data_IF_896164766375
#
_entry.id   IF_896164766375
#
_cell.length_a   1.000
_cell.length_b   1.000
_cell.length_c   1.000
_cell.angle_alpha   90.00
_cell.angle_beta   90.00
_cell.angle_gamma   90.00
#
_symmetry.space_group_name_H-M   'P 1'
#
loop_
_entity.id
_entity.type
_entity.pdbx_description
1 polymer ?
#
# COMPACT_ATOMS: atom_id res chain seq x y z
N UNK A 1 -16.24 2.12 27.19
CA UNK A 1 -15.20 1.01 25.63
C UNK A 1 -14.91 2.72 24.53
N UNK A 2 -14.06 3.22 25.21
CA UNK A 2 -13.23 4.52 24.30
C UNK A 2 -13.69 3.93 22.67
N UNK A 3 -14.08 4.59 22.06
CA UNK A 3 -14.45 4.77 20.21
C UNK A 3 -13.38 5.04 20.01
N UNK A 4 -12.00 6.00 20.41
CA UNK A 4 -11.43 6.58 20.04
C UNK A 4 -10.17 7.17 20.93
N UNK A 5 -8.90 6.85 20.93
CA UNK A 5 -7.52 7.35 21.71
C UNK A 5 -6.57 7.10 21.22
N UNK A 6 -5.43 7.53 22.14
CA UNK A 6 -3.90 7.04 21.52
C UNK A 6 -3.67 6.30 22.64
N UNK A 7 -2.98 4.91 21.40
CA UNK A 7 -2.60 3.58 22.22
C UNK A 7 -1.15 3.54 22.41
N UNK A 8 -1.02 4.19 23.98
CA UNK A 8 0.51 4.26 23.91
C UNK A 8 1.66 3.29 23.84
N UNK A 9 0.88 1.69 23.96
CA UNK A 9 1.76 0.68 23.44
C UNK A 9 2.28 0.35 21.94
N UNK A 10 1.16 0.91 21.08
CA UNK A 10 1.29 0.99 19.71
C UNK A 10 2.04 1.93 19.08
N UNK A 11 2.07 3.11 20.27
CA UNK A 11 1.92 4.48 19.63
C UNK A 11 1.55 4.97 18.39
N UNK A 12 0.52 4.43 18.34
CA UNK A 12 -0.65 4.63 17.36
C UNK A 12 -2.12 4.89 17.58
N UNK A 13 -2.57 6.22 17.15
CA UNK A 13 -4.20 7.09 16.83
C UNK A 13 -4.69 5.56 16.93
N UNK A 14 -5.90 5.19 17.65
CA UNK A 14 -7.12 4.18 17.27
C UNK A 14 -8.36 4.37 17.44
N UNK A 15 -8.93 4.15 16.36
CA UNK A 15 -10.46 4.72 16.35
C UNK A 15 -11.31 3.28 15.63
N UNK A 16 -12.60 2.71 16.35
CA UNK A 16 -12.92 1.53 16.06
C UNK A 16 -14.53 1.75 14.46
N UNK A 17 -14.11 1.04 13.54
CA UNK A 17 -15.38 1.72 12.49
C UNK A 17 -16.43 0.26 12.49
N UNK A 18 -17.05 0.68 11.89
CA UNK A 18 -18.88 -0.37 11.93
C UNK A 18 -17.82 -1.82 11.86
N UNK A 19 -18.80 -2.88 12.72
CA UNK A 19 -18.66 -4.08 12.46
C UNK A 19 -17.20 -4.25 13.79
N UNK A 20 -16.66 -3.63 14.46
CA UNK A 20 -15.94 -3.15 15.49
C UNK A 20 -14.78 -3.71 15.37
N UNK A 21 -14.37 -3.10 14.02
CA UNK A 21 -12.76 -3.32 13.71
C UNK A 21 -11.75 -1.98 14.04
N UNK A 22 -11.14 -2.02 15.05
CA UNK A 22 -10.04 -1.25 15.34
C UNK A 22 -8.80 -1.01 13.65
N UNK A 23 -9.31 0.29 13.98
CA UNK A 23 -7.98 1.12 13.06
C UNK A 23 -6.80 1.37 13.35
N UNK A 24 -5.58 1.72 13.78
CA UNK A 24 -4.59 2.23 14.44
C UNK A 24 -3.66 3.02 13.21
N UNK A 25 -3.49 3.99 13.58
CA UNK A 25 -3.04 5.26 12.89
C UNK A 25 -1.58 5.81 13.51
N UNK A 26 -0.20 4.82 13.24
CA UNK A 26 0.69 5.56 13.55
C UNK A 26 0.96 6.60 13.26
N UNK A 27 2.45 7.47 14.12
CA UNK A 27 2.93 8.93 13.35
C UNK A 27 3.60 8.77 12.62
N UNK A 28 3.59 7.52 12.24
CA UNK A 28 5.29 7.42 11.25
C UNK A 28 4.20 7.62 9.84
N UNK A 29 3.02 7.54 9.53
CA UNK A 29 2.30 8.15 8.11
C UNK A 29 2.56 9.39 8.03
N UNK A 30 2.03 10.09 8.67
CA UNK A 30 2.85 11.53 8.58
C UNK A 30 4.40 11.70 8.01
N UNK A 31 5.14 10.75 7.72
CA UNK A 31 6.21 11.03 7.22
C UNK A 31 6.35 11.48 5.54
N UNK A 32 5.43 10.17 5.18
CA UNK A 32 5.06 9.92 3.33
C UNK A 32 4.50 11.33 3.56
N UNK A 33 3.41 11.87 3.96
CA UNK A 33 2.92 13.04 3.47
C UNK A 33 3.46 14.49 4.00
N UNK A 34 4.61 14.31 4.50
CA UNK A 34 5.45 15.65 5.02
C UNK A 34 6.26 15.51 3.73
N UNK A 35 7.51 14.44 3.47
CA UNK A 35 8.27 14.19 2.44
C UNK A 35 8.66 14.89 1.35
N UNK A 36 7.56 14.52 0.28
CA UNK A 36 6.98 15.45 -0.93
C UNK A 36 7.41 17.02 -0.83
N UNK A 37 6.90 17.83 -0.08
CA UNK A 37 6.67 18.98 0.07
C UNK A 37 8.00 19.59 1.13
N UNK A 38 8.73 18.81 1.38
CA UNK A 38 10.20 19.62 2.23
C UNK A 38 10.78 21.05 1.74
N UNK A 39 11.08 20.95 0.25
CA UNK A 39 11.38 21.97 -0.37
C UNK A 39 10.86 22.98 -0.44
N UNK A 40 9.41 22.87 -0.41
CA UNK A 40 8.47 23.83 -0.59
C UNK A 40 8.41 24.33 1.10
N UNK A 41 8.48 23.61 1.93
CA UNK A 41 8.52 23.66 3.30
C UNK A 41 9.64 25.31 3.61
N UNK A 42 11.01 24.99 3.27
CA UNK A 42 11.79 26.04 3.14
C UNK A 42 12.09 27.01 2.43
N UNK A 43 11.17 27.36 1.20
CA UNK A 43 10.69 28.25 0.63
C UNK A 43 9.46 28.93 0.53
N UNK A 44 8.71 28.18 0.87
CA UNK A 44 7.20 29.22 0.69
C UNK A 44 5.68 28.31 1.90
N UNK A 45 6.22 28.56 3.19
CA UNK A 45 5.71 27.50 4.13
C UNK A 45 4.64 27.65 4.40
N UNK A 46 3.69 29.02 4.09
CA UNK A 46 2.05 28.89 4.12
C UNK A 46 1.66 28.00 3.40
N UNK A 47 2.13 27.77 1.79
CA UNK A 47 1.57 26.73 0.88
C UNK A 47 1.58 25.85 1.02
N UNK A 48 3.10 25.47 1.52
CA UNK A 48 3.46 23.95 2.03
C UNK A 48 2.44 23.36 2.70
N UNK A 49 2.15 24.42 3.72
CA UNK A 49 1.22 23.57 5.11
C UNK A 49 -0.10 23.30 4.00
N UNK A 50 -0.79 24.05 3.46
CA UNK A 50 -2.34 23.64 2.57
C UNK A 50 -2.15 23.14 1.98
N UNK A 51 -0.61 22.32 0.84
CA UNK A 51 -0.12 21.62 0.22
C UNK A 51 -0.16 19.44 0.83
N UNK A 52 0.67 20.24 1.71
CA UNK A 52 0.76 18.83 2.85
C UNK A 52 -0.86 18.34 3.40
N UNK A 53 -1.44 19.16 3.98
CA UNK A 53 -2.74 19.27 4.59
C UNK A 53 -3.81 18.29 3.51
N UNK A 54 -3.50 18.71 2.77
CA UNK A 54 -4.47 18.35 1.33
C UNK A 54 -4.08 17.03 0.94
N UNK A 55 -3.06 16.70 0.87
CA UNK A 55 -2.08 15.47 0.54
C UNK A 55 -2.24 14.61 1.47
N UNK A 56 -2.55 14.79 2.88
CA UNK A 56 -2.19 13.88 3.69
C UNK A 56 -3.17 13.46 3.77
N UNK A 57 -4.71 13.95 3.84
CA UNK A 57 -6.12 13.62 4.10
C UNK A 57 -6.10 12.88 2.82
N UNK A 58 -5.73 12.97 1.33
CA UNK A 58 -6.02 12.26 -0.14
C UNK A 58 -5.19 10.69 0.19
N UNK A 59 -4.15 11.39 0.82
CA UNK A 59 -3.16 9.91 1.10
C UNK A 59 -4.33 8.76 2.25
N UNK A 60 -4.44 9.46 3.19
CA UNK A 60 -4.92 8.83 4.44
C UNK A 60 -6.32 8.12 3.54
N UNK A 61 -7.00 9.00 3.04
CA UNK A 61 -8.40 8.24 2.52
C UNK A 61 -8.69 7.25 0.96
N UNK A 62 -7.23 7.42 0.63
CA UNK A 62 -6.88 6.80 -0.34
C UNK A 62 -6.52 5.17 0.13
N UNK A 63 -5.34 4.85 1.33
CA UNK A 63 -5.17 4.23 1.94
C UNK A 63 -6.11 3.28 2.44
N UNK A 64 -6.76 4.41 3.11
CA UNK A 64 -7.94 3.68 3.86
C UNK A 64 -8.85 2.87 3.10
N UNK A 65 -9.37 3.74 2.26
CA UNK A 65 -10.32 3.06 1.18
C UNK A 65 -9.80 2.12 0.42
N UNK A 66 -8.44 1.44 0.14
CA UNK A 66 -8.00 0.51 -0.58
C UNK A 66 -7.83 -0.16 0.86
N UNK A 67 -7.67 -0.42 2.21
CA UNK A 67 -7.26 -1.04 2.73
C UNK A 67 -9.04 -1.84 3.50
N UNK A 68 -10.06 -1.02 3.32
CA UNK A 68 -11.42 -1.23 3.00
C UNK A 68 -12.03 -2.40 1.70
N UNK A 69 -11.41 -1.62 0.86
CA UNK A 69 -11.63 -3.01 -0.45
C UNK A 69 -11.19 -3.98 -0.09
N UNK A 70 -10.04 -4.75 0.35
CA UNK A 70 -9.90 -5.75 1.28
C UNK A 70 -10.32 -6.22 1.75
N UNK A 71 -11.07 -5.51 2.92
CA UNK A 71 -11.76 -5.86 3.94
C UNK A 71 -13.32 -6.14 3.44
N UNK A 72 -13.56 -5.96 2.82
CA UNK A 72 -15.01 -5.69 1.74
C UNK A 72 -14.91 -7.42 1.11
N UNK A 73 -13.90 -7.43 0.51
CA UNK A 73 -13.81 -8.83 -0.72
C UNK A 73 -13.19 -9.81 0.14
N UNK A 74 -12.69 -9.34 1.61
CA UNK A 74 -12.04 -10.62 2.24
C UNK A 74 -13.92 -11.52 3.54
N UNK A 75 -15.01 -10.17 3.77
CA UNK A 75 -15.88 -10.63 4.33
C UNK A 75 -16.90 -11.10 3.23
N UNK A 76 -16.67 -11.11 2.42
CA UNK A 76 -17.76 -11.48 0.79
C UNK A 76 -17.49 -12.93 0.90
N UNK A 77 -16.42 -13.55 1.22
CA UNK A 77 -15.77 -14.70 0.98
C UNK A 77 -16.03 -15.69 2.47
N UNK A 78 -16.33 -14.83 3.65
CA UNK A 78 -16.74 -15.61 5.24
C UNK A 78 -15.23 -15.19 5.68
N UNK A 79 -14.27 -13.73 5.40
CA UNK A 79 -13.13 -14.13 6.17
C UNK A 79 -13.45 -13.05 6.92
N UNK A 80 -12.91 -12.78 7.93
CA UNK A 80 -13.25 -11.88 9.18
C UNK A 80 -12.04 -11.04 8.86
N UNK A 81 -12.29 -9.76 9.52
CA UNK A 81 -10.72 -8.49 9.90
C UNK A 81 -10.97 -8.61 10.96
N UNK A 82 -9.24 -8.62 11.52
CA UNK A 82 -9.21 -8.51 13.07
C UNK A 82 -8.36 -6.81 13.23
N UNK A 83 -7.93 -6.15 12.66
CA UNK A 83 -8.05 -4.69 12.52
C UNK A 83 -7.29 -4.29 11.42
N UNK A 84 -7.32 -2.78 11.53
CA UNK A 84 -6.55 -2.17 10.13
C UNK A 84 -5.43 -1.76 10.99
N UNK A 85 -3.87 -1.70 10.07
CA UNK A 85 -3.05 -0.53 10.51
C UNK A 85 -2.33 0.42 9.67
N UNK A 86 -2.44 1.34 9.61
CA UNK A 86 -1.58 2.79 9.14
C UNK A 86 -0.18 3.19 9.26
N UNK A 87 0.27 3.06 8.83
CA UNK A 87 2.04 3.36 8.98
C UNK A 87 2.95 3.74 7.92
N UNK A 88 4.09 3.86 8.01
CA UNK A 88 4.77 4.48 7.69
C UNK A 88 5.03 3.64 5.70
N UNK A 89 4.83 2.24 5.88
CA UNK A 89 4.81 1.63 4.39
C UNK A 89 3.23 1.37 3.57
N UNK A 90 2.45 2.45 4.45
CA UNK A 90 0.84 2.47 3.97
C UNK A 90 0.09 1.90 5.02
N UNK A 91 -1.15 0.87 4.10
CA UNK A 91 -2.04 -0.03 5.31
C UNK A 91 -1.71 -1.48 5.23
N UNK A 92 -1.97 -2.12 6.17
CA UNK A 92 -2.16 -3.31 6.48
C UNK A 92 -3.57 -3.85 6.81
N UNK A 93 -4.70 -4.50 6.22
CA UNK A 93 -5.96 -5.38 6.67
C UNK A 93 -4.89 -6.53 7.19
N UNK A 94 -5.27 -6.95 8.41
CA UNK A 94 -5.38 -8.26 9.21
C UNK A 94 -6.61 -8.80 9.21
N UNK A 95 -6.19 -10.49 8.60
CA UNK A 95 -7.47 -11.23 8.64
C UNK A 95 -7.58 -12.44 9.85
N UNK A 96 -9.00 -12.51 10.18
CA UNK A 96 -8.79 -13.69 11.11
C UNK A 96 -8.67 -14.95 9.98
N UNK A 97 -8.22 -16.13 10.78
CA UNK A 97 -7.92 -17.43 10.46
C UNK A 97 -9.09 -17.87 9.01
N UNK A 98 -8.94 -18.34 8.04
CA UNK A 98 -10.38 -18.08 6.56
C UNK A 98 -9.35 -19.20 5.85
N UNK A 99 -10.27 -19.94 5.20
CA UNK A 99 -10.83 -20.68 3.84
C UNK A 99 -10.55 -19.81 2.41
N UNK A 100 -9.76 -19.54 1.97
CA UNK A 100 -10.40 -19.08 0.26
C UNK A 100 -9.87 -19.65 -0.63
N UNK A 101 -10.41 -20.21 -2.05
CA UNK A 101 -9.39 -20.46 -3.08
C UNK A 101 -8.52 -19.56 -3.33
N UNK A 102 -7.43 -19.99 -4.09
CA UNK A 102 -6.21 -19.61 -4.56
C UNK A 102 -6.89 -17.99 -5.66
N UNK A 103 -7.79 -18.47 -5.92
CA UNK A 103 -8.67 -17.04 -7.02
C UNK A 103 -9.54 -16.17 -5.85
N UNK A 104 -9.74 -16.87 -5.11
CA UNK A 104 -10.39 -15.66 -3.74
C UNK A 104 -9.15 -15.09 -3.24
N UNK A 105 -8.23 -15.45 -2.60
CA UNK A 105 -7.18 -14.60 -2.22
C UNK A 105 -6.83 -13.90 -3.38
N UNK A 106 -6.31 -14.34 -4.77
CA UNK A 106 -6.04 -13.50 -5.38
C UNK A 106 -7.26 -12.27 -5.79
N UNK A 107 -8.44 -12.55 -5.31
CA UNK A 107 -9.60 -11.33 -5.98
C UNK A 107 -9.18 -10.46 -4.76
N UNK A 108 -9.06 -11.26 -3.21
CA UNK A 108 -8.84 -9.98 -2.03
C UNK A 108 -8.19 -9.21 -2.37
N UNK A 109 -6.60 -9.82 -2.73
CA UNK A 109 -5.69 -9.01 -3.21
C UNK A 109 -6.06 -7.65 -3.74
N UNK A 110 -6.56 -8.50 -5.18
CA UNK A 110 -6.61 -7.48 -5.93
C UNK A 110 -7.85 -6.20 -5.71
N UNK A 111 -8.89 -6.34 -4.74
CA UNK A 111 -9.88 -5.29 -4.55
C UNK A 111 -9.36 -3.79 -3.58
N UNK A 112 -8.35 -4.01 -3.68
CA UNK A 112 -7.35 -2.87 -2.87
C UNK A 112 -7.19 -1.61 -4.22
N UNK A 113 -6.01 -2.60 -4.76
CA UNK A 113 -5.70 -1.94 -6.15
C UNK A 113 -6.79 -1.23 -6.92
N UNK A 114 -7.79 -2.40 -6.94
CA UNK A 114 -9.04 -1.76 -7.82
C UNK A 114 -9.73 -0.76 -6.77
N UNK A 115 -10.07 -0.14 -5.62
CA UNK A 115 -10.84 0.83 -5.33
C UNK A 115 -9.60 2.24 -5.54
N UNK A 116 -8.46 1.98 -5.80
CA UNK A 116 -7.30 3.39 -6.05
C UNK A 116 -7.63 3.45 -7.78
N UNK A 117 -8.15 1.77 -8.39
CA UNK A 117 -7.91 2.71 -10.34
C UNK A 117 -9.28 3.50 -10.14
N UNK A 118 -10.78 3.00 -9.26
CA UNK A 118 -11.76 3.75 -9.68
C UNK A 118 -11.44 5.06 -8.78
N UNK A 119 -11.11 5.03 -7.92
CA UNK A 119 -10.68 6.72 -7.29
C UNK A 119 -9.86 7.94 -8.31
N UNK A 120 -8.84 6.99 -9.09
CA UNK A 120 -7.88 7.39 -9.84
C UNK A 120 -8.81 8.00 -11.01
N UNK A 121 -9.46 7.45 -11.77
CA UNK A 121 -11.00 7.26 -12.71
C UNK A 121 -11.63 8.36 -12.23
N UNK A 122 -12.43 8.39 -11.04
CA UNK A 122 -13.01 9.40 -10.49
C UNK A 122 -12.58 10.59 -10.34
N UNK A 123 -11.49 11.02 -9.80
CA UNK A 123 -10.24 11.96 -9.86
C UNK A 123 -9.82 12.79 -11.29
N UNK A 124 -9.77 12.07 -12.39
CA UNK A 124 -9.47 12.18 -13.45
C UNK A 124 -10.22 12.65 -14.47
N UNK A 125 -12.15 11.92 -14.31
CA UNK A 125 -13.07 12.43 -14.63
C UNK A 125 -13.06 13.77 -14.34
N UNK A 126 -13.20 13.93 -13.04
CA UNK A 126 -13.46 15.24 -12.03
C UNK A 126 -12.38 16.64 -13.00
N UNK A 127 -11.51 16.16 -12.86
CA UNK A 127 -10.36 16.87 -13.20
C UNK A 127 -10.85 17.43 -14.70
N UNK A 128 -11.00 16.37 -15.50
CA UNK A 128 -11.58 16.62 -17.44
C UNK A 128 -12.90 17.76 -17.31
N UNK A 129 -13.26 17.44 -16.19
CA UNK A 129 -14.39 18.04 -15.97
C UNK A 129 -14.64 20.08 -15.29
N UNK A 130 -13.64 19.93 -14.95
CA UNK A 130 -13.56 21.31 -13.92
C UNK A 130 -12.72 22.12 -14.52
N UNK A 131 -11.64 21.60 -15.34
CA UNK A 131 -10.15 22.01 -16.08
C UNK A 131 -10.80 23.30 -16.72
N UNK A 132 -10.21 24.45 -16.86
CA UNK A 132 -10.39 25.53 -17.60
C UNK A 132 -9.63 24.66 -19.00
N UNK A 133 -9.91 25.16 -20.34
CA UNK A 133 -8.53 24.94 -21.90
C UNK A 133 -7.36 24.91 -21.43
N UNK A 134 -6.73 24.07 -21.90
CA UNK A 134 -5.46 23.72 -21.53
C UNK A 134 -4.05 24.68 -22.48
N UNK A 135 -3.69 25.80 -21.81
CA UNK A 135 -2.55 26.26 -22.02
C UNK A 135 -1.44 25.58 -21.94
N UNK A 136 -0.53 25.92 -23.30
CA UNK A 136 0.89 25.20 -23.73
C UNK A 136 1.56 26.33 -22.52
N UNK A 137 2.53 25.42 -21.79
CA UNK A 137 2.86 25.73 -20.83
C UNK A 137 4.56 24.93 -21.19
N UNK A 138 5.82 25.68 -21.03
CA UNK A 138 7.66 25.19 -21.17
C UNK A 138 7.60 24.52 -20.01
N UNK A 139 8.35 23.64 -19.89
CA UNK A 139 8.39 22.98 -19.46
C UNK A 139 9.70 22.99 -18.35
N UNK A 140 10.12 23.18 -17.23
CA UNK A 140 10.63 24.01 -16.74
C UNK A 140 11.49 23.04 -15.46
N UNK A 141 11.38 21.64 -15.51
CA UNK A 141 12.13 21.08 -14.78
C UNK A 141 11.50 19.32 -14.96
N UNK A 142 12.11 18.09 -13.99
CA UNK A 142 12.05 16.57 -14.19
C UNK A 142 9.83 16.62 -13.24
N UNK A 143 9.94 17.69 -12.76
CA UNK A 143 8.60 17.63 -12.11
C UNK A 143 7.75 18.79 -12.37
N UNK A 144 8.34 19.26 -13.30
CA UNK A 144 7.25 20.21 -13.97
C UNK A 144 5.96 19.79 -14.49
N UNK A 145 4.38 20.06 -14.35
CA UNK A 145 3.50 19.05 -14.13
C UNK A 145 3.34 18.25 -15.28
N UNK A 146 3.49 16.88 -15.94
CA UNK A 146 1.87 16.73 -17.18
C UNK A 146 1.17 18.16 -17.28
N UNK A 147 1.34 18.05 -18.44
CA UNK A 147 0.22 18.80 -19.18
C UNK A 147 -0.89 18.21 -18.73
N UNK A 148 -2.17 18.98 -18.26
CA UNK A 148 -2.60 20.40 -17.70
C UNK A 148 -1.94 20.62 -16.05
N UNK A 149 -1.21 22.01 -16.17
CA UNK A 149 -0.84 22.89 -14.66
C UNK A 149 -2.45 23.14 -14.40
N UNK A 150 -2.59 22.86 -12.99
CA UNK A 150 -3.78 23.14 -12.40
C UNK A 150 -3.64 24.41 -12.05
N UNK A 151 -4.54 25.27 -11.99
CA UNK A 151 -4.54 27.16 -12.16
C UNK A 151 -4.76 27.18 -10.98
N UNK A 152 -6.07 26.55 -10.34
CA UNK A 152 -6.69 26.52 -9.27
C UNK A 152 -6.61 25.72 -8.11
N UNK A 153 -6.87 26.10 -6.78
CA UNK A 153 -6.38 24.60 -5.30
C UNK A 153 -7.42 23.42 -5.94
N UNK A 154 -8.74 23.68 -6.23
CA UNK A 154 -9.32 22.70 -7.03
C UNK A 154 -9.14 21.56 -7.85
N UNK A 155 -8.23 22.39 -8.81
CA UNK A 155 -7.50 21.65 -10.06
C UNK A 155 -6.47 20.78 -9.71
N UNK A 156 -5.69 21.55 -8.87
CA UNK A 156 -4.46 20.97 -8.44
C UNK A 156 -4.99 19.86 -7.45
N UNK A 157 -5.82 19.77 -6.70
CA UNK A 157 -6.29 18.33 -5.78
C UNK A 157 -6.89 17.87 -6.35
N UNK A 158 -7.40 17.73 -7.56
CA UNK A 158 -8.61 16.93 -8.51
C UNK A 158 -7.44 16.08 -9.29
N UNK A 159 -5.94 17.07 -9.58
CA UNK A 159 -5.14 16.10 -10.27
C UNK A 159 -3.90 15.04 -9.48
N UNK A 160 -4.00 15.72 -8.02
CA UNK A 160 -3.09 15.46 -6.95
C UNK A 160 -3.55 14.17 -6.66
N UNK A 161 -5.14 14.02 -6.42
CA UNK A 161 -6.08 12.74 -5.85
C UNK A 161 -5.69 11.86 -7.21
N UNK A 162 -5.85 11.53 -8.65
CA UNK A 162 -5.96 11.10 -9.48
C UNK A 162 -4.67 10.55 -9.69
N UNK A 163 -3.22 11.57 -9.21
CA UNK A 163 -1.81 11.08 -9.56
C UNK A 163 -1.69 9.88 -8.13
N UNK A 164 -1.79 10.49 -7.28
CA UNK A 164 -1.78 9.33 -6.14
C UNK A 164 -2.25 8.22 -5.86
N UNK A 165 -3.79 8.29 -6.15
CA UNK A 165 -4.58 6.26 -6.72
C UNK A 165 -4.09 6.08 -7.93
N UNK A 166 -3.50 6.55 -9.03
CA UNK A 166 -2.81 6.03 -9.70
C UNK A 166 -1.39 5.48 -9.28
N UNK A 167 -0.79 6.26 -8.54
CA UNK A 167 0.59 5.48 -8.45
C UNK A 167 0.28 4.23 -7.37
N UNK A 168 -0.52 4.15 -6.26
CA UNK A 168 -1.00 3.38 -5.18
C UNK A 168 -1.54 2.35 -6.12
N UNK A 169 -2.22 1.72 -7.16
CA UNK A 169 -2.40 1.13 -8.00
C UNK A 169 -1.69 0.23 -8.84
N UNK A 170 -0.27 1.44 -9.41
CA UNK A 170 0.84 0.87 -10.33
C UNK A 170 1.43 -0.04 -8.87
N UNK A 171 1.98 0.94 -8.38
CA UNK A 171 2.90 0.04 -7.11
C UNK A 171 1.99 -0.74 -6.59
N UNK A 172 0.77 -1.01 -6.08
CA UNK A 172 0.10 -2.13 -5.49
C UNK A 172 -0.08 -3.18 -6.50
N UNK A 173 -0.09 -3.29 -7.63
CA UNK A 173 -0.09 -4.57 -8.65
C UNK A 173 1.19 -4.89 -9.52
N UNK A 174 2.58 -4.31 -8.84
CA UNK A 174 3.72 -4.87 -9.28
C UNK A 174 3.94 -6.26 -8.47
N UNK A 175 4.34 -7.52 -9.24
CA UNK A 175 4.67 -9.04 -8.64
C UNK A 175 5.98 -8.97 -7.50
N UNK A 176 5.60 -8.31 -6.76
CA UNK A 176 6.59 -8.40 -5.08
C UNK A 176 6.30 -8.11 -4.18
N UNK A 177 7.23 -8.53 -3.49
CA UNK A 177 6.49 -8.76 -1.77
C UNK A 177 6.99 -7.00 -1.69
N UNK A 178 6.28 -6.37 -0.10
CA UNK A 178 5.10 -6.92 0.13
C UNK A 178 3.78 -6.73 -0.24
N UNK A 179 3.78 -5.91 -1.83
CA UNK A 179 2.71 -5.60 -2.42
C UNK A 179 1.90 -6.46 -3.04
N UNK A 180 0.71 -6.14 -3.19
CA UNK A 180 -0.98 -6.78 -3.64
C UNK A 180 -0.43 -7.42 -4.73
N UNK A 181 0.24 -7.06 -5.48
CA UNK A 181 0.35 -7.97 -7.19
C UNK A 181 1.02 -8.96 -7.00
N UNK A 182 2.01 -8.99 -5.68
CA UNK A 182 3.03 -9.73 -5.30
C UNK A 182 2.08 -11.39 -4.98
N UNK A 183 1.30 -10.68 -3.93
CA UNK A 183 0.30 -11.92 -3.55
C UNK A 183 -0.98 -12.20 -4.77
N UNK A 184 -1.57 -11.80 -5.32
CA UNK A 184 -2.28 -12.01 -6.73
C UNK A 184 -1.10 -13.03 -7.84
N UNK A 185 0.14 -12.30 -7.97
CA UNK A 185 0.51 -13.47 -9.14
C UNK A 185 0.99 -14.40 -7.95
N UNK A 186 1.57 -14.38 -6.38
CA UNK A 186 1.72 -16.27 -6.43
C UNK A 186 0.28 -16.69 -6.36
N UNK A 187 -1.08 -16.69 -6.20
CA UNK A 187 -2.09 -16.83 -5.62
C UNK A 187 -2.47 -18.11 -7.36
N UNK A 188 -2.62 -16.66 -8.01
CA UNK A 188 -2.62 -17.15 -9.58
C UNK A 188 -1.53 -18.51 -9.44
N UNK A 189 -0.67 -17.73 -9.87
CA UNK A 189 0.63 -18.84 -10.31
C UNK A 189 0.47 -20.70 -9.68
N UNK A 190 0.16 -20.46 -8.44
CA UNK A 190 0.72 -21.69 -7.43
C UNK A 190 0.10 -22.65 -7.92
N UNK A 191 -1.41 -22.83 -8.44
CA UNK A 191 -2.29 -24.35 -8.91
C UNK A 191 -1.65 -24.73 -10.14
N UNK A 192 -0.37 -23.93 -11.28
CA UNK A 192 -0.12 -24.41 -11.87
C UNK A 192 1.73 -24.95 -11.94
N UNK A 193 1.98 -24.31 -11.10
CA UNK A 193 3.83 -24.21 -10.43
C UNK A 193 3.92 -24.83 -9.81
N UNK A 194 3.07 -24.76 -8.16
CA UNK A 194 3.33 -24.97 -7.19
C UNK A 194 3.45 -23.87 -6.32
N UNK A 195 3.09 -23.94 -5.63
CA UNK A 195 3.49 -23.01 -4.34
C UNK A 195 5.09 -22.58 -4.09
N UNK A 196 5.74 -22.94 -3.97
CA UNK A 196 7.15 -22.51 -3.88
C UNK A 196 7.84 -22.30 -4.89
N UNK A 197 7.54 -22.55 -6.47
CA UNK A 197 7.74 -22.20 -7.47
C UNK A 197 7.53 -20.69 -7.75
N UNK A 198 5.81 -20.20 -7.31
CA UNK A 198 5.07 -19.24 -7.72
C UNK A 198 5.92 -18.26 -7.06
N UNK A 199 5.98 -18.49 -5.64
CA UNK A 199 6.92 -17.66 -4.24
C UNK A 199 8.25 -17.11 -5.12
N UNK A 200 8.88 -18.74 -5.52
CA UNK A 200 10.21 -17.91 -6.03
C UNK A 200 10.72 -16.73 -7.34
N UNK A 201 9.31 -16.86 -8.17
CA UNK A 201 8.94 -16.23 -9.10
C UNK A 201 8.55 -14.58 -8.94
N UNK A 202 7.87 -14.58 -8.15
CA UNK A 202 7.34 -13.53 -7.45
C UNK A 202 8.41 -12.79 -6.46
N UNK A 203 9.34 -13.45 -5.77
CA UNK A 203 10.39 -13.06 -4.73
C UNK A 203 11.71 -11.99 -6.40
N UNK A 204 12.00 -13.40 -7.01
CA UNK A 204 12.70 -12.82 -8.17
C UNK A 204 12.38 -11.18 -8.87
N UNK A 205 11.30 -11.52 -8.72
CA UNK A 205 10.38 -10.14 -10.18
C UNK A 205 11.06 -8.96 -8.70
N UNK A 206 10.50 -8.73 -7.51
CA UNK A 206 10.69 -8.33 -6.08
C UNK A 206 12.13 -7.62 -6.16
N UNK A 207 12.76 -8.28 -5.96
CA UNK A 207 14.35 -8.49 -6.32
C UNK A 207 14.65 -7.27 -7.47
N UNK A 208 14.75 -7.89 -8.37
CA UNK A 208 14.71 -7.04 -9.89
C UNK A 208 13.95 -5.34 -9.69
N UNK A 209 12.86 -5.76 -9.17
CA UNK A 209 12.30 -4.51 -9.19
C UNK A 209 13.10 -3.82 -7.71
N UNK A 210 13.18 -3.69 -6.66
CA UNK A 210 13.84 -3.52 -5.88
C UNK A 210 15.32 -2.73 -6.16
N UNK A 211 15.75 -3.66 -7.37
CA UNK A 211 17.14 -2.74 -7.78
C UNK A 211 16.27 -1.40 -8.58
N UNK A 212 15.56 -1.89 -9.41
CA UNK A 212 15.68 -0.55 -10.71
C UNK A 212 14.85 0.46 -9.95
N UNK A 213 14.14 0.47 -8.70
CA UNK A 213 13.50 1.53 -8.06
C UNK A 213 14.70 2.97 -8.21
N UNK A 214 16.22 2.32 -8.12
CA UNK A 214 17.60 3.19 -7.53
C UNK A 214 17.71 3.93 -8.97
N UNK A 215 17.11 3.35 -9.98
CA UNK A 215 17.33 4.38 -11.42
C UNK A 215 16.00 5.70 -11.25
N UNK A 216 15.26 5.77 -10.57
CA UNK A 216 13.78 6.84 -10.38
C UNK A 216 14.89 7.25 -8.60
N UNK A 217 14.80 7.24 -7.59
CA UNK A 217 15.27 7.36 -6.61
C UNK A 217 16.13 8.31 -6.42
N UNK A 218 17.48 7.97 -7.34
CA UNK A 218 18.87 8.80 -7.44
C UNK A 218 18.61 10.26 -8.31
N UNK A 219 17.69 10.16 -9.64
CA UNK A 219 17.28 11.24 -10.46
C UNK A 219 16.80 11.98 -9.57
N UNK A 220 15.73 11.75 -8.89
CA UNK A 220 14.32 12.51 -7.74
C UNK A 220 15.25 13.29 -6.44
N UNK A 221 16.59 12.18 -6.13
CA UNK A 221 16.85 12.84 -5.07
C UNK A 221 17.90 14.12 -5.69
N UNK A 222 18.75 13.69 -6.63
CA UNK A 222 19.46 14.48 -7.30
C UNK A 222 18.66 15.86 -7.38
N UNK A 223 17.93 16.00 -7.97
CA UNK A 223 16.47 16.94 -8.06
C UNK A 223 15.82 17.46 -6.94
N UNK A 224 16.30 16.87 -5.54
CA UNK A 224 16.28 17.57 -4.31
C UNK A 224 14.37 17.18 -3.62
N UNK A 225 14.29 16.47 -4.62
CA UNK A 225 13.08 15.50 -4.22
C UNK A 225 13.36 14.10 -3.11
N UNK A 226 13.05 13.79 -2.15
CA UNK A 226 13.16 12.45 -1.07
C UNK A 226 11.68 12.14 -1.43
N UNK A 227 11.69 10.54 -2.42
CA UNK A 227 10.73 10.08 -2.60
C UNK A 227 11.23 8.43 -1.74
N UNK A 228 10.56 7.68 -1.09
CA UNK A 228 10.56 6.37 -0.99
C UNK A 228 9.55 5.72 -1.81
N UNK A 229 9.74 4.77 -2.49
CA UNK A 229 9.01 4.26 -3.39
C UNK A 229 9.42 1.97 -3.07
N UNK A 230 8.47 1.82 -2.49
CA UNK A 230 8.59 0.05 -3.07
C UNK A 230 8.65 -0.42 -4.12
N UNK A 231 9.24 -1.97 -4.42
CA UNK A 231 9.55 -3.03 -3.25
C UNK A 231 10.80 -2.99 -2.44
N UNK A 232 10.64 -3.19 -1.41
CA UNK A 232 12.12 -3.87 -0.58
C UNK A 232 13.03 -4.61 -0.53
N UNK A 233 14.23 -4.61 -0.84
CA UNK A 233 15.41 -5.90 -1.50
C UNK A 233 14.97 -7.18 -0.38
N UNK A 234 15.02 -6.59 0.98
CA UNK A 234 15.23 -7.93 2.06
C UNK A 234 13.85 -9.37 1.70
N UNK A 235 13.22 -8.60 2.17
CA UNK A 235 11.89 -9.60 1.83
C UNK A 235 11.92 -10.55 0.81
N UNK A 236 12.10 -9.59 -0.58
CA UNK A 236 12.35 -10.28 -1.89
C UNK A 236 13.10 -11.44 -1.91
N UNK A 237 14.55 -10.54 -1.74
CA UNK A 237 15.50 -11.58 -1.41
C UNK A 237 15.31 -12.94 -0.84
N UNK A 238 15.26 -12.69 0.55
CA UNK A 238 14.34 -14.06 1.54
C UNK A 238 14.02 -15.27 0.79
N UNK A 239 12.56 -14.32 -0.02
CA UNK A 239 11.67 -15.51 -0.61
C UNK A 239 12.34 -16.03 -1.64
N UNK A 240 13.27 -15.29 -2.15
CA UNK A 240 13.69 -16.09 -3.88
C UNK A 240 14.88 -17.38 -2.98
N UNK A 241 15.73 -16.66 -2.06
CA UNK A 241 16.40 -17.75 -1.40
C UNK A 241 16.21 -18.62 -0.96
N UNK A 242 14.94 -18.77 0.19
CA UNK A 242 14.46 -19.65 0.92
C UNK A 242 13.90 -20.77 0.43
N UNK A 243 13.27 -20.48 -1.17
CA UNK A 243 12.19 -21.60 -1.31
C UNK A 243 13.38 -23.09 -1.93
N UNK A 244 14.69 -22.65 -1.91
CA UNK A 244 15.53 -23.70 -1.86
C UNK A 244 16.28 -24.95 -1.04
N UNK A 245 15.91 -24.62 0.12
CA UNK A 245 16.28 -25.36 1.45
C UNK A 245 14.98 -26.09 2.14
N UNK A 246 14.76 -27.09 1.57
CA UNK A 246 13.63 -28.23 2.93
C UNK A 246 14.39 -27.70 3.65
N UNK A 247 13.39 -27.35 4.79
CA UNK A 247 13.73 -27.74 6.25
C UNK A 247 12.47 -28.59 6.91
N UNK A 248 13.48 -29.52 7.09
CA UNK A 248 13.04 -31.03 7.56
C UNK A 248 11.70 -29.98 8.34
N UNK A 249 9.96 -31.35 8.01
CA UNK A 249 9.30 -31.10 9.25
C UNK A 249 9.51 -31.73 10.40
N UNK A 250 9.51 -30.47 11.74
CA UNK A 250 9.63 -31.24 13.33
C UNK A 250 8.57 -31.69 12.93
N UNK A 251 8.72 -32.83 13.61
CA UNK A 251 7.08 -34.18 14.13
C UNK A 251 6.70 -33.42 15.00
N UNK A 252 5.06 -32.99 15.33
CA UNK A 252 4.74 -32.32 16.23
C UNK A 252 4.94 -33.41 17.80
N UNK A 253 5.70 -32.71 18.38
CA UNK A 253 5.98 -33.16 20.08
C UNK A 253 4.32 -33.26 20.66
N UNK A 254 3.97 -34.48 21.30
CA UNK A 254 2.66 -35.06 21.96
C UNK A 254 2.06 -33.62 22.41
N UNK A 255 1.18 -33.69 22.36
CA UNK A 255 -0.07 -32.90 22.93
C UNK A 255 0.50 -32.11 24.18
N UNK A 256 -0.02 -31.22 24.40
CA UNK A 256 -0.32 -29.49 25.99
C UNK A 256 -0.44 -28.06 25.27
N UNK A 257 -0.91 -27.62 26.22
CA UNK A 257 -2.40 -27.32 25.77
C UNK A 257 -2.46 -25.72 25.51
N UNK A 258 -3.77 -25.21 25.72
CA UNK A 258 -4.69 -24.13 24.50
C UNK A 258 -3.85 -22.81 25.10
N UNK A 259 -3.06 -22.20 24.88
CA UNK A 259 -2.95 -20.80 24.76
C UNK A 259 -1.83 -20.25 23.28
N UNK A 260 -2.72 -20.27 22.24
CA UNK A 260 -2.11 -19.56 20.72
C UNK A 260 -2.54 -19.10 19.92
N UNK A 261 -1.73 -17.28 20.25
CA UNK A 261 -2.11 -16.43 19.12
C UNK A 261 -1.44 -16.16 17.54
N UNK A 262 -2.49 -16.07 16.72
CA UNK A 262 -1.95 -16.51 15.49
C UNK A 262 -1.00 -15.04 15.07
N UNK A 263 -0.41 -14.87 14.16
CA UNK A 263 0.07 -13.67 13.29
C UNK A 263 0.29 -14.21 12.28
N UNK A 264 0.12 -13.10 11.04
CA UNK A 264 0.52 -13.07 9.16
C UNK A 264 -0.74 -12.73 8.56
N UNK A 265 -0.19 -11.78 7.99
CA UNK A 265 -0.23 -11.52 6.26
C UNK A 265 -0.57 -12.57 5.64
N UNK A 266 -2.12 -13.18 5.22
CA UNK A 266 -2.35 -14.18 3.85
C UNK A 266 -1.79 -15.14 3.96
N UNK A 267 -2.65 -15.87 5.52
CA UNK A 267 -2.81 -17.38 5.78
C UNK A 267 -1.88 -18.51 5.57
N UNK A 268 -0.79 -18.10 6.10
CA UNK A 268 -0.02 -18.77 6.23
C UNK A 268 0.56 -18.95 8.04
N UNK A 269 0.65 -20.42 9.09
CA UNK A 269 0.85 -20.35 10.04
C UNK A 269 2.31 -19.89 9.98
N UNK A 270 2.76 -18.95 10.60
CA UNK A 270 4.10 -18.90 11.24
C UNK A 270 4.15 -19.35 12.38
N UNK A 271 4.90 -20.89 12.87
CA UNK A 271 4.93 -20.71 14.39
C UNK A 271 6.40 -20.59 14.82
N UNK A 272 6.87 -19.84 16.14
CA UNK A 272 7.74 -19.13 17.20
C UNK A 272 9.05 -19.37 16.47
#
# INVERSE_FOLDING_TARGET
>A
MQRFGWDRKSDAFVFRMKGDIPVHVSWTFAIPAILPFLHEWSRRPQQALIHTVIFAVLLFVSVFLHELGHVRAARRQGIGTARIELYFFGGIAWFKPGLATPHGWAWISFAGPLVNIVLAAGFAASYCLFSGPLLPVEPDGLFSSPLPRPDTLLEWTLWLGALVNAVLAILNLLPAYPLDGGAIARHLLAPRLGADTAARIVGFCGVVLSILRFAVILPAAIAGFLIWIPPSFGPNWRVFRASGRKKPVPQPPPAAPADVEWRGKGGWPVKK
#
